data_IF_806672326388
#
_entry.id   IF_806672326388
#
_cell.length_a   1.000
_cell.length_b   1.000
_cell.length_c   1.000
_cell.angle_alpha   90.00
_cell.angle_beta   90.00
_cell.angle_gamma   90.00
#
_symmetry.space_group_name_H-M   'P 1'
#
loop_
_entity.id
_entity.type
_entity.pdbx_description
1 polymer ?
#
# COMPACT_ATOMS: atom_id res chain seq x y z
N UNK A 1 -4.07 -10.39 34.77
CA UNK A 1 -3.25 -10.44 33.51
C UNK A 1 -4.00 -10.33 32.95
N UNK A 2 -3.66 -8.76 31.82
CA UNK A 2 -4.52 -8.21 30.94
C UNK A 2 -3.55 -8.23 29.80
N UNK A 3 -4.11 -9.14 28.62
CA UNK A 3 -3.67 -9.11 27.74
C UNK A 3 -3.08 -7.54 26.93
N UNK A 4 -1.96 -6.43 26.92
CA UNK A 4 -2.28 -5.84 26.07
C UNK A 4 -1.69 -5.78 24.44
N UNK A 5 -2.22 -5.49 23.86
CA UNK A 5 -2.16 -5.43 22.58
C UNK A 5 -0.37 -4.74 22.27
N UNK A 6 -0.03 -5.34 21.75
CA UNK A 6 2.10 -4.70 21.54
C UNK A 6 2.04 -4.79 19.91
N UNK A 7 2.16 -3.62 19.59
CA UNK A 7 2.44 -3.50 18.13
C UNK A 7 3.98 -3.49 18.06
N UNK A 8 4.55 -4.40 17.78
CA UNK A 8 6.44 -4.16 17.42
C UNK A 8 6.14 -3.90 16.27
N UNK A 9 7.56 -2.86 15.43
CA UNK A 9 7.59 -2.53 14.20
C UNK A 9 9.00 -2.62 13.94
N UNK A 10 9.36 -3.82 13.64
CA UNK A 10 11.16 -4.35 13.40
C UNK A 10 11.23 -4.05 11.58
N UNK A 11 12.46 -3.85 11.31
CA UNK A 11 12.59 -3.74 10.00
C UNK A 11 13.08 -5.08 9.83
N UNK A 12 13.51 -5.82 10.52
CA UNK A 12 14.12 -7.42 10.02
C UNK A 12 13.09 -8.17 10.66
N UNK A 13 11.90 -8.20 10.95
CA UNK A 13 10.55 -8.96 10.95
C UNK A 13 9.94 -9.45 9.86
N UNK A 14 9.41 -10.81 9.60
CA UNK A 14 9.07 -11.27 8.89
C UNK A 14 7.61 -12.12 9.06
N UNK A 15 7.00 -11.67 7.55
CA UNK A 15 5.41 -12.21 7.92
C UNK A 15 5.14 -13.30 8.23
N UNK A 16 5.98 -14.58 8.10
CA UNK A 16 6.33 -16.09 8.74
C UNK A 16 6.44 -15.69 10.60
N UNK A 17 6.95 -14.43 11.17
CA UNK A 17 7.03 -14.40 12.48
C UNK A 17 5.28 -14.07 13.63
N UNK A 18 4.51 -13.74 12.23
CA UNK A 18 2.92 -13.85 12.85
C UNK A 18 2.37 -15.35 13.38
N UNK A 19 2.04 -15.21 14.38
CA UNK A 19 1.59 -16.29 15.15
C UNK A 19 0.93 -16.39 16.63
N UNK A 20 0.61 -17.66 17.61
CA UNK A 20 0.89 -17.44 18.33
C UNK A 20 1.88 -18.25 19.26
N UNK A 21 2.16 -17.19 20.21
CA UNK A 21 3.38 -17.97 20.93
C UNK A 21 3.00 -18.31 22.27
N UNK A 22 3.77 -19.18 23.23
CA UNK A 22 3.29 -19.28 24.38
C UNK A 22 4.12 -19.32 25.67
N UNK A 23 4.27 -18.68 26.58
CA UNK A 23 5.57 -18.13 27.37
C UNK A 23 5.09 -19.07 28.49
N UNK A 24 6.15 -19.55 28.86
CA UNK A 24 5.83 -21.00 30.09
C UNK A 24 7.02 -20.82 31.44
N UNK A 25 6.29 -20.77 32.30
CA UNK A 25 7.31 -21.03 33.59
C UNK A 25 7.06 -21.31 34.69
N UNK A 26 8.73 -22.39 35.02
CA UNK A 26 8.55 -23.49 35.89
C UNK A 26 8.11 -23.07 36.94
N UNK A 27 7.16 -22.97 37.20
CA UNK A 27 6.22 -22.80 38.72
C UNK A 27 5.94 -24.03 39.13
N UNK A 28 5.20 -23.98 40.54
CA UNK A 28 4.25 -24.82 40.94
C UNK A 28 3.28 -24.15 41.89
N UNK A 29 2.04 -24.11 41.10
CA UNK A 29 1.49 -24.86 39.52
C UNK A 29 2.19 -24.52 38.80
N UNK A 30 2.58 -24.91 37.65
CA UNK A 30 3.08 -24.50 35.99
C UNK A 30 2.18 -23.61 35.83
N UNK A 31 2.78 -21.87 35.76
CA UNK A 31 1.87 -20.91 34.96
C UNK A 31 2.58 -21.23 33.01
N UNK A 32 1.45 -20.61 32.35
CA UNK A 32 1.42 -19.92 31.10
C UNK A 32 0.53 -19.24 30.42
N UNK A 33 0.66 -18.74 29.50
CA UNK A 33 0.48 -17.57 29.12
C UNK A 33 0.10 -17.39 27.43
N UNK A 34 -0.23 -17.27 26.74
CA UNK A 34 -0.36 -17.28 25.04
C UNK A 34 -0.41 -15.69 24.87
N UNK A 35 -0.01 -15.47 23.55
CA UNK A 35 -0.12 -13.61 23.29
C UNK A 35 -0.13 -14.26 21.93
N UNK A 36 -0.85 -13.39 21.01
CA UNK A 36 -0.46 -13.57 19.70
C UNK A 36 0.52 -12.36 19.11
N UNK A 37 1.31 -12.82 17.85
CA UNK A 37 2.15 -11.66 17.78
C UNK A 37 1.70 -11.31 16.17
N UNK A 38 1.22 -9.99 15.81
CA UNK A 38 1.12 -9.57 14.65
C UNK A 38 1.59 -9.04 13.87
N UNK A 39 2.28 -9.55 12.59
CA UNK A 39 3.63 -8.42 12.31
C UNK A 39 3.00 -7.35 11.24
N UNK A 40 2.92 -6.31 11.07
CA UNK A 40 3.01 -5.34 10.50
C UNK A 40 3.88 -4.98 9.50
N UNK A 41 4.16 -4.78 7.98
CA UNK A 41 5.46 -4.83 7.21
C UNK A 41 5.02 -3.49 6.36
N UNK A 42 5.85 -2.08 6.56
CA UNK A 42 5.32 -1.03 5.92
C UNK A 42 5.50 -1.21 4.28
N UNK A 43 4.53 -0.50 4.08
CA UNK A 43 4.46 -0.51 2.19
C UNK A 43 5.90 -0.20 2.08
N UNK A 44 6.96 -0.75 0.40
CA UNK A 44 7.63 -0.33 0.31
C UNK A 44 6.92 -0.48 -1.19
N UNK A 45 7.75 0.35 -2.24
CA UNK A 45 7.22 0.78 -3.12
C UNK A 45 8.24 -0.08 -4.69
N UNK A 46 7.83 -1.31 -5.23
CA UNK A 46 8.55 -2.01 -5.77
C UNK A 46 8.64 -1.13 -7.41
N UNK A 47 10.00 -0.73 -7.90
CA UNK A 47 9.97 0.32 -8.64
C UNK A 47 9.83 -0.26 -9.92
N UNK A 48 8.65 -0.26 -10.92
CA UNK A 48 7.73 -0.52 -11.53
C UNK A 48 8.12 0.78 -12.76
N UNK A 49 9.02 0.14 -13.53
CA UNK A 49 9.10 1.72 -14.72
C UNK A 49 7.63 1.74 -14.90
N UNK A 50 7.34 3.34 -15.18
CA UNK A 50 5.99 3.64 -15.46
C UNK A 50 6.90 3.30 -17.12
N UNK A 51 5.62 2.62 -18.03
CA UNK A 51 6.28 2.60 -19.30
C UNK A 51 5.65 3.61 -20.13
N UNK A 52 6.11 4.17 -20.74
CA UNK A 52 6.03 5.63 -21.03
C UNK A 52 5.59 6.97 -20.15
N UNK A 53 6.39 7.23 -19.36
CA UNK A 53 6.85 8.38 -18.46
C UNK A 53 6.76 9.63 -19.02
N UNK A 54 6.65 9.51 -20.23
CA UNK A 54 6.71 10.91 -21.15
C UNK A 54 5.86 10.23 -22.60
N UNK A 55 4.34 11.09 -22.89
CA UNK A 55 4.42 10.61 -24.18
C UNK A 55 3.58 11.86 -24.77
N UNK A 56 3.42 11.83 -26.04
CA UNK A 56 3.09 13.20 -26.89
C UNK A 56 1.85 13.48 -26.73
N UNK A 57 1.63 15.03 -26.77
CA UNK A 57 0.16 15.37 -26.90
C UNK A 57 -0.74 13.96 -27.17
N UNK A 58 -2.32 13.86 -27.16
CA UNK A 58 -2.94 13.05 -27.61
C UNK A 58 -2.72 11.54 -27.32
N UNK A 59 -1.10 11.18 -26.80
CA UNK A 59 -0.81 9.80 -26.79
C UNK A 59 -1.51 9.48 -25.23
N UNK A 60 -0.66 8.27 -24.92
CA UNK A 60 -1.59 7.52 -23.73
C UNK A 60 -0.64 6.81 -23.08
N UNK A 61 -0.52 7.01 -21.76
CA UNK A 61 0.16 6.42 -20.94
C UNK A 61 -0.22 5.64 -19.88
N UNK A 62 0.36 4.71 -19.41
CA UNK A 62 -0.54 3.64 -18.73
C UNK A 62 0.73 3.84 -17.28
N UNK A 63 -0.18 4.30 -15.95
CA UNK A 63 0.41 4.30 -14.72
C UNK A 63 0.71 3.02 -14.14
N UNK A 64 1.50 2.69 -13.65
CA UNK A 64 1.95 1.32 -12.86
C UNK A 64 2.66 1.14 -11.58
N UNK A 65 2.02 0.71 -10.98
CA UNK A 65 2.56 1.31 -9.40
C UNK A 65 2.40 -0.33 -8.98
N UNK A 66 3.18 -1.09 -8.39
CA UNK A 66 3.49 -2.21 -6.96
C UNK A 66 3.69 -1.89 -5.83
N UNK A 67 3.71 -2.04 -5.17
CA UNK A 67 3.57 -2.12 -3.78
C UNK A 67 3.44 -3.47 -2.53
N UNK A 68 4.64 -3.74 -1.99
CA UNK A 68 4.48 -4.56 -0.95
C UNK A 68 4.17 -4.13 0.47
N UNK A 69 4.69 -5.43 1.25
CA UNK A 69 4.15 -4.81 2.70
C UNK A 69 2.64 -5.76 3.02
N UNK A 70 2.65 -5.61 4.42
CA UNK A 70 1.37 -6.47 5.10
C UNK A 70 0.68 -5.61 6.08
N UNK A 71 -0.35 -5.43 5.71
CA UNK A 71 -1.51 -5.88 5.17
C UNK A 71 -0.81 -5.40 3.31
N UNK A 72 -1.53 -5.95 2.67
CA UNK A 72 -1.19 -5.61 1.00
C UNK A 72 -1.52 -4.43 0.90
N UNK A 73 -0.81 -3.25 0.51
CA UNK A 73 -1.00 -1.60 0.03
C UNK A 73 -2.00 -1.33 -0.75
N UNK A 74 -2.77 -0.47 -0.53
CA UNK A 74 -3.36 0.32 -1.69
C UNK A 74 -2.84 1.23 -2.00
N UNK A 75 -2.61 1.37 -3.93
CA UNK A 75 -2.31 2.51 -4.50
C UNK A 75 -2.95 3.05 -5.17
N UNK A 76 -2.81 4.44 -4.86
CA UNK A 76 -3.71 5.60 -5.35
C UNK A 76 -2.89 6.43 -6.12
N UNK A 77 -2.97 7.02 -7.14
CA UNK A 77 -2.86 8.20 -7.94
C UNK A 77 -3.22 9.22 -7.88
N UNK A 78 -2.12 10.58 -7.56
CA UNK A 78 -2.44 12.05 -7.78
C UNK A 78 -1.19 12.49 -8.67
N UNK A 79 -1.88 13.58 -9.06
CA UNK A 79 -1.22 14.72 -10.04
C UNK A 79 -0.01 15.41 -8.53
N UNK A 80 1.04 16.04 -9.46
CA UNK A 80 1.55 17.00 -8.09
C UNK A 80 0.92 17.96 -7.61
N UNK A 81 0.93 18.31 -6.51
CA UNK A 81 0.46 19.36 -6.02
C UNK A 81 -0.88 19.44 -5.83
N UNK A 82 -1.64 18.02 -5.75
CA UNK A 82 -3.14 17.37 -5.95
C UNK A 82 -4.18 18.41 -7.08
N UNK A 83 -3.13 18.53 -8.03
CA UNK A 83 -3.75 19.10 -8.88
C UNK A 83 -4.81 18.04 -9.49
N UNK A 84 -6.04 18.58 -10.40
CA UNK A 84 -6.91 17.12 -10.66
C UNK A 84 -6.47 16.76 -11.66
N UNK A 85 -6.69 15.44 -11.82
CA UNK A 85 -6.75 14.78 -13.02
C UNK A 85 -8.06 15.03 -13.67
N UNK A 86 -7.61 15.14 -15.36
CA UNK A 86 -9.25 15.67 -16.15
C UNK A 86 -8.98 14.34 -16.76
N UNK A 87 -10.21 13.95 -16.90
CA UNK A 87 -10.94 12.78 -18.15
C UNK A 87 -11.51 13.17 -19.18
N UNK A 88 -10.74 13.56 -20.28
CA UNK A 88 -11.80 14.31 -21.17
C UNK A 88 -12.37 12.54 -22.40
N UNK A 89 -13.54 12.75 -22.32
CA UNK A 89 -14.62 11.96 -23.11
C UNK A 89 -15.08 12.76 -24.33
N UNK A 90 -15.13 11.81 -25.45
CA UNK A 90 -15.32 11.86 -27.11
C UNK A 90 -16.83 13.07 -27.16
N UNK A 91 -17.48 13.56 -25.91
CA UNK A 91 -18.18 13.89 -25.81
C UNK A 91 -18.20 15.60 -25.26
N UNK A 92 -17.26 16.28 -25.21
CA UNK A 92 -16.62 17.30 -24.64
C UNK A 92 -17.10 17.46 -23.08
N UNK A 93 -17.62 16.75 -22.11
CA UNK A 93 -18.25 16.26 -21.02
C UNK A 93 -16.39 15.94 -20.24
N UNK A 94 -15.75 16.80 -19.21
CA UNK A 94 -14.85 16.64 -18.62
C UNK A 94 -15.00 16.20 -17.04
N UNK A 95 -14.67 15.24 -16.44
CA UNK A 95 -14.22 15.03 -15.04
C UNK A 95 -13.04 15.43 -14.86
N UNK A 96 -13.38 15.82 -13.44
CA UNK A 96 -12.23 16.51 -12.60
C UNK A 96 -12.03 15.53 -11.38
N UNK A 97 -10.98 14.51 -10.92
CA UNK A 97 -11.21 13.43 -9.93
C UNK A 97 -9.41 14.25 -9.46
N UNK A 98 -9.47 13.88 -7.59
CA UNK A 98 -8.47 14.28 -7.10
C UNK A 98 -7.61 13.01 -6.61
N UNK A 99 -8.30 11.88 -6.81
CA UNK A 99 -7.49 10.45 -6.61
C UNK A 99 -7.98 9.59 -7.34
N UNK A 100 -7.12 8.70 -7.84
CA UNK A 100 -7.63 7.17 -8.53
C UNK A 100 -6.94 6.17 -7.67
N UNK A 101 -7.68 5.46 -8.00
CA UNK A 101 -7.49 3.57 -7.40
C UNK A 101 -6.48 3.05 -8.74
N UNK A 102 -5.43 1.89 -7.76
CA UNK A 102 -4.97 1.11 -9.35
C UNK A 102 -4.61 1.51 -10.66
N UNK A 103 -4.13 0.28 -11.18
CA UNK A 103 -3.79 1.04 -12.58
C UNK A 103 -4.45 1.53 -13.32
N UNK A 104 -4.13 3.18 -13.78
CA UNK A 104 -4.65 3.51 -14.91
C UNK A 104 -4.28 4.18 -16.17
N UNK A 105 -5.12 3.81 -17.17
CA UNK A 105 -4.48 4.41 -18.75
C UNK A 105 -4.96 6.18 -18.48
N UNK A 106 -3.94 7.01 -18.36
CA UNK A 106 -4.23 8.76 -18.43
C UNK A 106 -3.62 9.11 -19.64
N UNK A 107 -4.45 9.98 -20.44
CA UNK A 107 -3.86 10.52 -21.38
C UNK A 107 -3.57 11.42 -20.85
N UNK A 108 -2.09 12.28 -21.27
CA UNK A 108 -1.64 13.34 -20.75
C UNK A 108 -2.65 14.70 -21.72
N UNK A 109 -3.06 15.37 -20.79
CA UNK A 109 -3.59 16.56 -21.20
C UNK A 109 -2.79 17.76 -20.88
N UNK A 110 -1.56 18.20 -21.82
CA UNK A 110 -0.95 19.04 -21.97
C UNK A 110 -1.57 20.49 -21.36
N UNK A 111 -0.18 21.13 -20.96
CA UNK A 111 -0.39 22.68 -20.00
C UNK A 111 -1.22 23.97 -21.02
#
# INVERSE_FOLDING_TARGET
>A
MELKEFSYVDKDAYEEDSGSYMCQFNTQPMQMQMGHLSVVIPPDIVDTATEGSSAREGGSIRLTCTATGVPTPAVMWRREHNRPIVFRHEGGRERKVGLIAGSKRLMPVDG
#
